data_IF_350775511223
#
_entry.id   IF_350775511223
#
_cell.length_a   1.000
_cell.length_b   1.000
_cell.length_c   1.000
_cell.angle_alpha   90.00
_cell.angle_beta   90.00
_cell.angle_gamma   90.00
#
_symmetry.space_group_name_H-M   'P 1'
#
loop_
_entity.id
_entity.type
_entity.pdbx_description
1 polymer ?
#
# COMPACT_ATOMS: atom_id res chain seq x y z
N UNK A 1 -10.02 -25.35 0.03
CA UNK A 1 -8.11 -25.49 0.30
C UNK A 1 -8.04 -24.28 1.12
N UNK A 2 -6.68 -24.43 1.63
CA UNK A 2 -6.21 -23.12 2.93
C UNK A 2 -5.21 -22.68 1.89
N UNK A 3 -6.00 -21.19 1.52
CA UNK A 3 -5.21 -20.04 0.79
C UNK A 3 -3.98 -19.70 1.81
N UNK A 4 -3.07 -20.37 0.58
CA UNK A 4 -1.57 -19.96 0.74
C UNK A 4 -0.87 -18.65 0.45
N UNK A 5 -0.97 -17.52 1.47
CA UNK A 5 -0.46 -16.32 0.70
C UNK A 5 0.99 -16.20 -0.05
N UNK A 6 0.67 -15.44 -1.02
CA UNK A 6 2.18 -15.64 -2.00
C UNK A 6 2.63 -13.88 -1.51
N UNK A 7 3.95 -14.04 -1.78
CA UNK A 7 5.22 -12.83 -2.31
C UNK A 7 4.14 -11.40 -3.18
N UNK A 8 3.67 -10.31 -2.68
CA UNK A 8 3.09 -9.53 -3.25
C UNK A 8 1.76 -9.38 -2.82
N UNK A 9 0.94 -10.58 -2.18
CA UNK A 9 -0.22 -10.62 -1.46
C UNK A 9 -0.45 -9.35 -0.63
N UNK A 10 -1.53 -9.07 0.22
CA UNK A 10 -2.15 -8.32 0.76
C UNK A 10 -2.51 -9.04 2.18
N UNK A 11 -2.10 -9.01 3.33
CA UNK A 11 -2.37 -9.76 4.65
C UNK A 11 -2.77 -8.89 5.57
N UNK A 12 -3.72 -8.83 6.33
CA UNK A 12 -3.90 -8.70 7.71
C UNK A 12 -3.13 -9.89 8.88
N UNK A 13 -1.93 -8.85 9.27
CA UNK A 13 -1.91 -9.25 10.36
C UNK A 13 -2.60 -9.25 12.13
N UNK A 14 -2.58 -10.41 13.09
CA UNK A 14 -3.03 -10.63 14.25
C UNK A 14 -2.36 -9.44 15.26
N UNK A 15 -2.96 -8.71 15.46
CA UNK A 15 -2.35 -7.48 16.80
C UNK A 15 -1.93 -8.29 18.46
N UNK A 16 -1.24 -8.40 18.57
CA UNK A 16 -0.88 -8.39 20.11
C UNK A 16 -2.20 -7.82 21.01
N UNK A 17 -2.46 -8.17 22.14
CA UNK A 17 -3.60 -8.04 22.92
C UNK A 17 -3.40 -6.88 23.58
N UNK A 18 -4.30 -5.88 23.55
CA UNK A 18 -4.05 -4.43 24.01
C UNK A 18 -5.06 -4.95 25.49
N UNK A 19 -4.44 -4.11 26.66
CA UNK A 19 -5.20 -3.81 27.79
C UNK A 19 -6.23 -3.19 27.79
N UNK A 20 -7.67 -3.88 27.56
CA UNK A 20 -9.21 -3.62 28.26
C UNK A 20 -10.14 -4.26 27.16
N UNK A 21 -9.52 -4.43 25.78
CA UNK A 21 -10.32 -5.60 25.20
C UNK A 21 -9.44 -7.24 24.95
N UNK A 22 -9.91 -8.65 26.10
CA UNK A 22 -9.12 -9.33 26.44
C UNK A 22 -9.98 -10.80 24.99
N UNK A 23 -10.53 -10.41 24.54
CA UNK A 23 -11.38 -11.59 24.07
C UNK A 23 -11.50 -11.04 22.15
N UNK A 24 -11.16 -10.06 21.67
CA UNK A 24 -10.82 -10.26 20.02
C UNK A 24 -9.74 -9.72 19.33
N UNK A 25 -9.41 -10.37 18.73
CA UNK A 25 -8.22 -10.55 18.09
C UNK A 25 -8.06 -9.11 17.17
N UNK A 26 -7.22 -8.43 17.38
CA UNK A 26 -7.11 -7.15 16.75
C UNK A 26 -6.36 -7.56 15.20
N UNK A 27 -7.21 -7.93 14.01
CA UNK A 27 -6.39 -7.60 13.00
C UNK A 27 -6.26 -6.23 12.30
N UNK A 28 -4.58 -6.02 12.29
CA UNK A 28 -3.72 -5.34 11.70
C UNK A 28 -3.63 -5.16 9.64
N UNK A 29 -3.08 -4.06 9.26
CA UNK A 29 -2.89 -3.93 8.10
C UNK A 29 -4.10 -3.42 7.42
N UNK A 30 -3.92 -3.87 6.11
CA UNK A 30 -3.14 -4.81 5.04
C UNK A 30 -1.66 -4.18 4.85
N UNK A 31 -0.79 -5.76 5.02
CA UNK A 31 0.97 -5.54 4.74
C UNK A 31 0.99 -6.23 3.60
N UNK A 32 1.79 -5.62 2.68
CA UNK A 32 2.43 -7.06 1.61
C UNK A 32 3.10 -7.61 2.27
N UNK A 33 3.28 -9.47 1.56
CA UNK A 33 4.02 -10.34 1.33
C UNK A 33 5.32 -9.82 0.88
N UNK A 34 6.35 -9.73 1.03
CA UNK A 34 7.66 -9.44 0.94
C UNK A 34 8.43 -10.62 0.88
N UNK A 35 8.55 -11.55 1.48
CA UNK A 35 8.89 -13.08 1.27
C UNK A 35 8.15 -13.63 1.87
N UNK A 36 8.43 -15.52 1.63
CA UNK A 36 8.10 -16.69 2.29
C UNK A 36 8.97 -17.02 2.94
N UNK A 37 8.91 -17.40 4.37
CA UNK A 37 9.34 -17.96 5.34
C UNK A 37 9.45 -19.62 5.33
N UNK A 38 9.76 -20.13 4.65
CA UNK A 38 8.92 -21.65 4.78
C UNK A 38 8.02 -22.03 4.51
N UNK A 39 7.08 -23.04 4.64
CA UNK A 39 5.72 -23.56 4.65
C UNK A 39 4.76 -22.91 5.66
N UNK A 40 5.39 -22.40 6.41
CA UNK A 40 4.08 -21.79 7.87
C UNK A 40 4.69 -20.82 8.29
N UNK A 41 5.13 -19.88 7.59
CA UNK A 41 5.69 -18.11 7.75
C UNK A 41 6.13 -17.78 6.54
N UNK A 42 5.61 -16.29 6.77
CA UNK A 42 5.90 -15.20 5.79
C UNK A 42 6.43 -14.10 5.97
N UNK A 43 7.42 -13.12 5.52
CA UNK A 43 7.69 -12.40 6.18
C UNK A 43 6.94 -11.18 5.12
N UNK A 44 6.04 -10.04 6.13
CA UNK A 44 5.58 -9.11 6.21
C UNK A 44 6.49 -7.81 6.11
N UNK A 45 6.24 -6.58 5.72
CA UNK A 45 6.68 -5.75 5.61
C UNK A 45 5.61 -4.03 6.34
N UNK A 46 6.21 -3.85 7.39
CA UNK A 46 4.47 -3.29 8.15
C UNK A 46 5.60 -1.51 7.91
N UNK A 47 4.65 -0.19 8.50
CA UNK A 47 4.20 0.80 8.32
C UNK A 47 5.27 1.08 9.59
N UNK A 48 6.73 1.66 9.62
CA UNK A 48 7.63 2.11 11.23
C UNK A 48 8.40 0.96 11.13
N UNK A 49 8.34 -0.10 10.89
CA UNK A 49 9.01 -1.50 11.48
C UNK A 49 9.57 -1.97 10.30
N UNK A 50 11.00 -3.07 10.03
CA UNK A 50 11.35 -3.45 9.30
C UNK A 50 10.37 -5.08 8.82
N UNK A 51 11.04 -5.57 8.12
CA UNK A 51 10.06 -6.96 7.35
C UNK A 51 10.07 -7.80 9.16
N UNK A 52 8.73 -8.27 9.11
CA UNK A 52 8.39 -8.83 10.29
C UNK A 52 8.03 -10.41 10.09
N UNK A 53 8.45 -11.59 10.54
CA UNK A 53 8.14 -12.91 10.40
C UNK A 53 7.03 -13.15 10.98
N UNK A 54 5.73 -13.61 10.47
CA UNK A 54 4.15 -13.98 10.91
C UNK A 54 4.01 -15.50 10.90
N UNK A 55 3.59 -16.15 11.51
CA UNK A 55 3.24 -17.43 11.11
C UNK A 55 1.73 -17.48 10.47
N UNK A 56 1.30 -18.30 9.59
CA UNK A 56 0.05 -18.29 8.88
C UNK A 56 -1.11 -18.32 9.64
N UNK A 57 -1.23 -18.58 10.69
CA UNK A 57 -2.46 -19.09 11.99
C UNK A 57 -2.51 -17.31 12.30
N UNK A 58 -1.43 -16.53 12.27
CA UNK A 58 -1.87 -15.06 12.54
C UNK A 58 -2.17 -14.13 11.58
N UNK A 59 -1.75 -14.82 10.51
CA UNK A 59 -2.10 -13.94 9.30
C UNK A 59 -3.75 -14.36 8.61
N UNK A 60 -4.28 -13.30 7.78
CA UNK A 60 -5.40 -13.41 7.01
C UNK A 60 -5.36 -13.02 5.43
N UNK A 61 -5.69 -13.60 4.53
CA UNK A 61 -5.88 -12.36 3.20
C UNK A 61 -6.59 -11.63 3.86
N UNK A 62 -5.86 -10.50 3.22
CA UNK A 62 -6.95 -8.81 3.14
C UNK A 62 -8.41 -9.61 2.01
N UNK A 63 -9.65 -8.72 2.05
CA UNK A 63 -10.38 -9.08 0.88
C UNK A 63 -10.16 -8.48 -0.59
N UNK A 64 -10.62 -8.16 -1.33
CA UNK A 64 -10.28 -8.10 -2.68
C UNK A 64 -10.81 -7.05 -2.21
N UNK A 65 -10.49 -5.54 -2.52
CA UNK A 65 -11.31 -4.36 -1.88
C UNK A 65 -9.98 -3.40 -0.63
N UNK A 66 -9.96 -4.57 0.40
CA UNK A 66 -9.06 -4.05 1.26
C UNK A 66 -7.38 -3.95 0.53
N UNK A 67 -7.21 -3.67 -0.60
CA UNK A 67 -5.86 -2.76 -1.23
C UNK A 67 -5.43 -2.84 -0.42
N UNK A 68 -4.09 -2.15 -0.02
CA UNK A 68 -3.58 -1.29 0.80
C UNK A 68 -3.61 -0.32 -0.16
N UNK A 69 -3.97 0.79 -0.03
CA UNK A 69 -4.40 2.35 -0.89
C UNK A 69 -2.39 2.45 -0.32
N UNK A 70 -1.87 1.75 -0.91
CA UNK A 70 -0.59 2.88 -1.39
C UNK A 70 -1.39 3.45 -1.91
N UNK A 71 -1.05 4.84 -1.39
CA UNK A 71 -1.49 6.29 -2.45
C UNK A 71 -0.66 5.84 -3.52
N UNK A 72 -1.38 5.36 -5.02
CA UNK A 72 -0.61 5.45 -6.08
C UNK A 72 -0.88 7.05 -6.01
N UNK A 73 0.55 7.44 -5.74
CA UNK A 73 0.53 8.69 -6.26
C UNK A 73 1.41 8.71 -6.98
N UNK A 74 0.26 8.34 -7.92
CA UNK A 74 -0.16 8.19 -9.29
C UNK A 74 -0.35 9.77 -9.78
N UNK A 75 1.13 10.79 -9.47
CA UNK A 75 0.67 11.96 -10.03
C UNK A 75 1.15 11.55 -11.17
N UNK A 76 0.61 11.82 -12.58
CA UNK A 76 2.00 11.88 -13.74
C UNK A 76 2.13 12.78 -13.78
N UNK A 77 3.53 12.55 -14.40
CA UNK A 77 4.10 14.35 -14.21
C UNK A 77 3.65 14.95 -14.92
N UNK A 78 3.41 16.09 -14.32
CA UNK A 78 2.63 17.35 -15.08
C UNK A 78 3.38 17.58 -16.48
N UNK A 79 2.37 17.30 -17.82
CA UNK A 79 3.05 17.69 -18.76
C UNK A 79 3.91 19.07 -18.93
N UNK A 80 5.12 19.20 -18.97
CA UNK A 80 6.02 20.14 -19.18
C UNK A 80 5.28 21.73 -19.75
N UNK A 81 5.28 22.31 -18.84
CA UNK A 81 3.90 23.83 -19.29
C UNK A 81 4.09 23.82 -20.60
N UNK A 82 2.92 23.84 -21.45
CA UNK A 82 3.48 23.79 -23.15
C UNK A 82 3.89 25.83 -22.79
N UNK A 83 4.57 25.99 -23.44
CA UNK A 83 4.87 27.04 -23.86
C UNK A 83 4.21 27.97 -24.56
N UNK A 84 3.95 29.06 -24.10
CA UNK A 84 2.77 29.99 -25.07
C UNK A 84 3.39 29.93 -25.80
N UNK A 85 2.81 29.56 -27.08
CA UNK A 85 3.51 29.98 -29.04
C UNK A 85 2.80 31.51 -28.82
N UNK A 86 3.75 32.05 -29.51
CA UNK A 86 4.02 33.42 -30.03
C UNK A 86 2.46 33.92 -30.83
N UNK A 87 1.62 34.34 -30.03
CA UNK A 87 0.44 34.70 -30.51
C UNK A 87 0.75 36.28 -30.90
N UNK A 88 0.84 36.05 -32.63
CA UNK A 88 0.80 37.05 -33.41
C UNK A 88 -0.29 38.42 -33.10
N UNK A 89 -0.25 39.59 -32.82
CA UNK A 89 -0.74 40.51 -33.17
C UNK A 89 -1.73 40.94 -31.53
N UNK A 90 -2.20 42.30 -31.33
CA UNK A 90 -2.36 43.17 -32.59
C UNK A 90 -1.68 44.62 -32.54
N UNK A 91 -1.98 45.11 -34.03
CA UNK A 91 -1.39 46.56 -34.28
C UNK A 91 -2.08 47.24 -32.96
N UNK A 92 -0.88 48.41 -32.71
CA UNK A 92 -1.49 49.46 -31.98
C UNK A 92 -0.14 50.54 -31.71
N UNK A 93 -0.18 51.45 -32.36
CA UNK A 93 0.75 52.82 -32.63
C UNK A 93 0.03 53.75 -31.49
N UNK A 94 1.04 54.79 -31.09
CA UNK A 94 0.73 56.17 -31.02
C UNK A 94 1.79 56.57 -31.13
N UNK A 95 1.72 57.30 -31.82
CA UNK A 95 2.44 59.29 -32.45
C UNK A 95 4.07 59.01 -32.42
#
# INVERSE_FOLDING_TARGET
>A
MPIQPKVGDLVMVRGRYSPGRPFAPRWMGPYPVVDTAGQTSLWVEQPGARRTKQHLDDVRLARPGNTAQHPAHDEPPDPPASTPEPTAGPSWAPD
#
